data_IF_309348227680
#
_entry.id   IF_309348227680
#
_cell.length_a   1.000
_cell.length_b   1.000
_cell.length_c   1.000
_cell.angle_alpha   90.00
_cell.angle_beta   90.00
_cell.angle_gamma   90.00
#
_symmetry.space_group_name_H-M   'P 1'
#
loop_
_entity.id
_entity.type
_entity.pdbx_description
1 polymer ?
#
# COMPACT_ATOMS: atom_id res chain seq x y z
N UNK A 1 -82.51 -21.18 25.59
CA UNK A 1 -81.97 -19.70 26.50
C UNK A 1 -80.71 -19.52 26.75
N UNK A 2 -79.95 -18.61 26.47
CA UNK A 2 -78.05 -18.34 26.81
C UNK A 2 -78.00 -18.55 28.23
N UNK A 3 -76.93 -19.41 28.18
CA UNK A 3 -75.78 -18.67 29.34
C UNK A 3 -74.31 -19.22 29.35
N UNK A 4 -73.52 -17.95 28.95
CA UNK A 4 -72.20 -18.26 28.86
C UNK A 4 -71.17 -19.10 29.82
N UNK A 5 -70.37 -20.06 29.67
CA UNK A 5 -69.10 -20.70 30.67
C UNK A 5 -67.84 -20.63 29.70
N UNK A 6 -67.12 -20.07 30.19
CA UNK A 6 -65.84 -19.57 29.74
C UNK A 6 -64.44 -20.74 30.13
N UNK A 7 -63.50 -20.81 28.86
CA UNK A 7 -62.28 -21.40 28.72
C UNK A 7 -61.58 -22.58 29.87
N UNK A 8 -60.85 -23.40 29.11
CA UNK A 8 -59.37 -23.89 29.58
C UNK A 8 -58.76 -24.07 28.25
N UNK A 9 -57.46 -23.52 27.61
CA UNK A 9 -56.50 -24.21 26.86
C UNK A 9 -55.90 -25.53 27.24
N UNK A 10 -56.32 -26.45 26.39
CA UNK A 10 -55.56 -27.59 26.22
C UNK A 10 -54.05 -26.93 26.02
N UNK A 11 -53.24 -27.37 26.57
CA UNK A 11 -51.55 -27.01 26.82
C UNK A 11 -51.07 -28.56 25.83
N UNK A 12 -50.94 -28.26 24.34
CA UNK A 12 -50.12 -29.24 23.72
C UNK A 12 -48.40 -28.81 24.14
N UNK A 13 -47.98 -29.91 24.61
CA UNK A 13 -46.50 -30.41 25.01
C UNK A 13 -45.70 -29.92 23.81
N UNK A 14 -44.66 -29.01 23.95
CA UNK A 14 -43.63 -28.95 22.84
C UNK A 14 -42.70 -29.99 22.85
N UNK A 15 -43.09 -31.03 21.85
CA UNK A 15 -42.48 -32.16 21.90
C UNK A 15 -40.90 -32.61 21.36
N UNK A 16 -40.38 -33.14 22.02
CA UNK A 16 -38.86 -33.55 21.78
C UNK A 16 -38.12 -33.23 20.30
N UNK A 17 -39.06 -33.22 19.68
CA UNK A 17 -38.84 -33.33 18.38
C UNK A 17 -37.89 -31.82 17.58
N UNK A 18 -38.73 -31.29 18.90
CA UNK A 18 -38.67 -29.52 18.51
C UNK A 18 -37.31 -29.26 19.09
N UNK A 19 -37.03 -30.02 20.07
CA UNK A 19 -36.07 -30.13 21.08
C UNK A 19 -34.84 -30.63 20.03
N UNK A 20 -34.87 -31.94 19.71
CA UNK A 20 -33.81 -32.58 18.49
C UNK A 20 -33.61 -31.88 17.24
N UNK A 21 -34.47 -30.88 16.94
CA UNK A 21 -34.49 -30.13 15.59
C UNK A 21 -33.19 -28.62 16.25
N UNK A 22 -33.40 -28.74 17.27
CA UNK A 22 -33.33 -27.62 17.89
C UNK A 22 -31.31 -27.91 18.24
N UNK A 23 -30.92 -28.80 18.92
CA UNK A 23 -29.78 -29.26 19.18
C UNK A 23 -28.99 -30.05 18.21
N UNK A 24 -29.42 -30.49 16.98
CA UNK A 24 -28.89 -31.39 15.80
C UNK A 24 -28.48 -30.36 14.58
N UNK A 25 -29.17 -28.86 14.90
CA UNK A 25 -28.23 -27.58 14.50
C UNK A 25 -26.92 -27.03 14.75
N UNK A 26 -26.49 -27.35 13.69
CA UNK A 26 -25.01 -27.40 13.42
C UNK A 26 -24.19 -26.11 14.16
N UNK A 27 -25.16 -24.69 14.23
CA UNK A 27 -24.10 -23.53 14.75
C UNK A 27 -24.22 -23.22 16.11
N UNK A 28 -23.35 -23.24 17.15
CA UNK A 28 -22.57 -23.19 18.20
C UNK A 28 -23.39 -21.88 19.07
N UNK A 29 -22.68 -22.85 20.37
CA UNK A 29 -23.14 -21.64 21.91
C UNK A 29 -23.26 -20.39 21.29
N UNK A 30 -22.28 -19.68 21.00
CA UNK A 30 -21.89 -18.32 20.78
C UNK A 30 -23.08 -17.54 19.85
N UNK A 31 -23.55 -18.14 19.43
CA UNK A 31 -24.84 -17.62 18.37
C UNK A 31 -25.95 -17.37 18.86
N UNK A 32 -26.40 -18.82 19.35
CA UNK A 32 -27.55 -19.32 19.86
C UNK A 32 -27.86 -19.05 21.29
N UNK A 33 -27.07 -18.17 22.13
CA UNK A 33 -26.97 -17.83 23.36
C UNK A 33 -27.60 -17.13 23.12
N UNK A 34 -26.66 -15.80 22.89
CA UNK A 34 -26.88 -14.36 22.60
C UNK A 34 -28.47 -13.46 22.15
N UNK A 35 -29.17 -14.45 21.02
CA UNK A 35 -30.07 -14.63 20.05
C UNK A 35 -31.13 -15.24 21.06
N UNK A 36 -30.95 -16.18 22.10
CA UNK A 36 -32.32 -16.66 23.13
C UNK A 36 -31.88 -15.50 24.09
N UNK A 37 -31.01 -15.23 24.56
CA UNK A 37 -30.92 -13.84 25.30
C UNK A 37 -32.01 -12.75 25.03
N UNK A 38 -31.98 -12.45 23.84
CA UNK A 38 -32.36 -11.35 23.20
C UNK A 38 -34.31 -11.62 23.29
N UNK A 39 -34.54 -12.93 22.99
CA UNK A 39 -35.45 -13.85 22.71
C UNK A 39 -36.09 -13.46 23.96
N UNK A 40 -35.93 -13.89 25.14
CA UNK A 40 -36.18 -13.65 26.49
C UNK A 40 -36.22 -12.56 26.81
N UNK A 41 -35.35 -11.63 26.62
CA UNK A 41 -35.46 -9.87 26.81
C UNK A 41 -36.88 -9.41 26.38
N UNK A 42 -36.91 -10.06 25.57
CA UNK A 42 -38.89 -9.41 24.33
C UNK A 42 -39.70 -10.30 24.89
N UNK A 43 -40.01 -11.24 25.84
CA UNK A 43 -40.63 -12.20 26.50
C UNK A 43 -40.68 -11.69 27.78
N UNK A 44 -41.26 -10.34 28.36
CA UNK A 44 -41.50 -9.83 29.44
C UNK A 44 -41.25 -10.39 30.75
N UNK A 45 -39.98 -10.30 31.71
CA UNK A 45 -40.13 -10.48 33.06
C UNK A 45 -38.45 -9.69 32.90
N UNK A 46 -38.26 -8.59 33.53
CA UNK A 46 -36.82 -7.77 33.41
C UNK A 46 -35.87 -7.54 34.97
N UNK A 47 -36.01 -8.45 35.92
CA UNK A 47 -35.70 -8.66 37.13
C UNK A 47 -34.79 -9.87 37.13
N UNK A 48 -35.01 -11.38 36.68
CA UNK A 48 -34.17 -12.25 36.60
C UNK A 48 -33.21 -12.97 36.50
N UNK A 49 -32.77 -12.07 35.26
CA UNK A 49 -31.52 -12.70 34.50
C UNK A 49 -30.34 -11.70 34.49
N UNK A 50 -30.68 -10.39 35.02
CA UNK A 50 -29.97 -9.06 34.66
C UNK A 50 -28.55 -9.53 35.45
N UNK A 51 -28.40 -9.80 36.70
CA UNK A 51 -27.34 -10.63 37.02
C UNK A 51 -26.08 -11.38 36.05
N UNK A 52 -27.80 -12.49 35.74
CA UNK A 52 -26.99 -14.02 35.07
C UNK A 52 -26.22 -13.30 33.61
N UNK A 53 -27.19 -12.14 32.87
CA UNK A 53 -26.39 -10.75 31.48
C UNK A 53 -25.07 -10.50 32.01
N UNK A 54 -24.69 -10.05 33.20
CA UNK A 54 -23.78 -9.23 33.98
C UNK A 54 -22.97 -9.80 34.59
N UNK A 55 -23.19 -11.47 34.73
CA UNK A 55 -21.82 -12.41 35.15
C UNK A 55 -21.50 -12.66 33.53
N UNK A 56 -21.96 -13.49 32.73
CA UNK A 56 -21.88 -13.30 31.28
C UNK A 56 -20.65 -12.48 30.73
N UNK A 57 -21.59 -11.14 30.98
CA UNK A 57 -20.17 -9.96 30.08
C UNK A 57 -19.22 -9.85 30.86
N UNK A 58 -19.17 -10.29 32.24
CA UNK A 58 -17.64 -10.58 33.02
C UNK A 58 -17.04 -11.48 32.22
N UNK A 59 -17.34 -12.58 32.50
CA UNK A 59 -16.88 -13.77 31.35
C UNK A 59 -16.38 -13.74 30.10
N UNK A 60 -16.71 -12.48 29.53
CA UNK A 60 -16.62 -12.21 28.64
C UNK A 60 -15.02 -11.77 28.52
N UNK A 61 -14.08 -12.52 28.97
CA UNK A 61 -12.72 -11.77 29.18
C UNK A 61 -11.78 -11.27 27.66
N UNK A 62 -11.16 -10.65 27.30
CA UNK A 62 -10.23 -10.66 26.62
C UNK A 62 -9.70 -11.63 25.71
N UNK A 63 -8.90 -12.81 26.98
CA UNK A 63 -9.14 -14.09 26.35
C UNK A 63 -9.68 -14.19 25.57
N UNK A 64 -10.72 -15.08 26.04
CA UNK A 64 -11.89 -15.64 25.59
C UNK A 64 -12.61 -15.29 24.30
N UNK A 65 -12.60 -13.72 24.39
CA UNK A 65 -12.94 -13.27 22.87
C UNK A 65 -12.23 -13.23 22.23
N UNK A 66 -10.49 -13.01 21.91
CA UNK A 66 -9.23 -13.37 21.86
C UNK A 66 -9.36 -15.21 21.01
N UNK A 67 -9.78 -15.98 21.69
CA UNK A 67 -9.91 -17.17 21.42
C UNK A 67 -10.84 -17.74 20.68
N UNK A 68 -12.30 -17.11 20.49
CA UNK A 68 -13.69 -17.53 20.23
C UNK A 68 -13.13 -16.81 18.48
N UNK A 69 -12.64 -15.16 18.45
CA UNK A 69 -11.97 -14.83 16.81
C UNK A 69 -10.97 -15.19 16.38
N UNK A 70 -9.87 -15.97 16.94
CA UNK A 70 -8.99 -17.23 16.72
C UNK A 70 -9.50 -18.36 15.78
N UNK A 71 -10.52 -19.27 17.14
CA UNK A 71 -11.49 -20.35 16.53
C UNK A 71 -12.20 -20.42 14.77
N UNK A 72 -13.00 -18.97 15.51
CA UNK A 72 -14.09 -17.92 14.29
C UNK A 72 -13.19 -17.86 12.88
N UNK A 73 -12.17 -17.88 12.69
CA UNK A 73 -10.92 -17.45 11.68
C UNK A 73 -10.72 -19.20 11.24
N UNK A 74 -10.31 -19.64 11.56
CA UNK A 74 -9.37 -20.83 11.41
C UNK A 74 -10.85 -21.98 10.80
N UNK A 75 -11.88 -21.95 11.53
CA UNK A 75 -13.06 -22.66 10.65
C UNK A 75 -13.87 -21.72 9.54
N UNK A 76 -12.96 -20.35 9.22
CA UNK A 76 -13.27 -19.74 7.79
C UNK A 76 -14.80 -19.19 8.13
N UNK A 77 -15.02 -19.27 8.93
CA UNK A 77 -16.89 -18.47 9.42
C UNK A 77 -16.28 -16.45 9.66
N UNK A 78 -15.24 -16.64 10.25
CA UNK A 78 -14.82 -14.87 9.78
C UNK A 78 -13.49 -15.07 9.32
N UNK A 79 -13.47 -14.37 7.95
CA UNK A 79 -12.27 -14.46 7.36
C UNK A 79 -11.79 -13.43 8.03
N UNK A 80 -10.20 -13.79 8.64
CA UNK A 80 -9.33 -12.64 8.68
C UNK A 80 -9.09 -11.87 7.34
N UNK A 81 -9.44 -10.14 7.59
CA UNK A 81 -9.21 -9.48 6.37
C UNK A 81 -7.64 -10.19 5.96
N UNK A 82 -8.11 -10.69 4.90
CA UNK A 82 -6.35 -10.92 4.52
C UNK A 82 -6.12 -9.52 3.71
N UNK A 83 -4.70 -9.48 3.92
CA UNK A 83 -4.01 -8.08 4.34
C UNK A 83 -4.08 -7.54 2.68
N UNK A 84 -4.86 -6.20 2.75
CA UNK A 84 -4.72 -5.62 1.62
C UNK A 84 -2.61 -5.72 0.70
N UNK A 85 -2.46 -5.46 -0.09
CA UNK A 85 -0.98 -5.47 -0.42
C UNK A 85 -1.01 -4.13 0.00
N UNK A 86 0.60 -4.49 0.75
CA UNK A 86 0.83 -2.92 1.23
C UNK A 86 2.43 -2.60 0.44
N UNK A 87 2.28 -1.18 -0.42
CA UNK A 87 3.17 -0.92 -1.12
C UNK A 87 3.73 0.57 -0.49
N UNK A 88 4.77 0.48 -0.58
CA UNK A 88 5.69 1.85 -0.11
C UNK A 88 6.09 2.87 -0.83
N UNK A 89 5.52 4.35 -1.11
CA UNK A 89 5.48 4.96 -2.49
C UNK A 89 6.83 5.95 -2.31
N UNK A 90 7.53 6.73 -2.67
CA UNK A 90 9.23 7.45 -2.09
C UNK A 90 8.53 8.91 -3.06
N UNK A 91 8.21 10.02 -2.12
CA UNK A 91 7.55 11.29 -3.23
C UNK A 91 6.35 11.02 -3.51
N UNK A 92 5.82 10.30 -2.59
CA UNK A 92 4.64 9.89 -3.03
C UNK A 92 3.44 11.01 -2.87
N UNK A 93 3.72 12.31 -2.55
CA UNK A 93 3.01 13.39 -2.44
C UNK A 93 2.35 14.34 -3.41
N UNK A 94 3.79 14.11 -4.85
CA UNK A 94 3.66 15.05 -5.80
C UNK A 94 3.67 14.22 -7.09
N UNK A 95 3.60 14.70 -8.24
CA UNK A 95 4.38 14.10 -9.59
C UNK A 95 4.07 12.67 -9.54
N UNK A 96 4.56 11.94 -10.00
CA UNK A 96 4.33 10.56 -10.71
C UNK A 96 4.01 10.16 -9.37
N UNK A 97 5.00 10.55 -8.09
CA UNK A 97 4.60 9.71 -6.86
C UNK A 97 3.08 9.81 -6.44
N UNK A 98 2.40 10.60 -6.80
CA UNK A 98 1.16 11.11 -6.19
C UNK A 98 0.04 9.84 -7.23
N UNK A 99 0.42 10.40 -8.55
CA UNK A 99 0.21 9.70 -9.46
C UNK A 99 -0.06 8.27 -9.03
N UNK A 100 0.85 7.61 -8.66
CA UNK A 100 1.15 5.88 -8.36
C UNK A 100 0.92 5.74 -7.07
N UNK A 101 0.56 6.96 -6.51
CA UNK A 101 -0.08 6.05 -4.89
C UNK A 101 -2.03 6.23 -4.84
N UNK A 102 -2.16 7.24 -5.74
CA UNK A 102 -3.89 7.69 -5.71
C UNK A 102 -4.22 6.15 -6.55
N UNK A 103 -3.20 5.85 -7.90
CA UNK A 103 -4.29 5.21 -8.99
C UNK A 103 -3.65 3.29 -7.92
N UNK A 104 -2.62 2.91 -7.18
CA UNK A 104 -2.84 1.92 -6.52
C UNK A 104 -3.75 1.59 -5.51
N UNK A 105 -5.06 2.55 -4.79
CA UNK A 105 -5.91 3.08 -3.91
C UNK A 105 -6.72 2.38 -4.56
N UNK A 106 -6.92 2.28 -6.31
CA UNK A 106 -8.20 2.04 -7.03
C UNK A 106 -7.88 0.52 -7.01
N UNK A 107 -6.91 -0.05 -6.63
CA UNK A 107 -6.72 -1.66 -7.17
C UNK A 107 -6.93 -1.90 -5.55
N UNK A 108 -7.09 -1.34 -4.36
CA UNK A 108 -7.32 -2.01 -2.65
C UNK A 108 -5.94 -2.34 -2.48
N UNK A 109 -4.93 -1.37 -2.70
CA UNK A 109 -3.94 -1.31 -2.25
C UNK A 109 -3.64 -0.09 -1.30
N UNK A 110 -3.44 -1.09 -0.12
CA UNK A 110 -2.88 0.11 0.99
C UNK A 110 -1.50 0.25 0.93
N UNK A 111 -1.36 1.96 0.90
CA UNK A 111 0.17 2.66 0.61
C UNK A 111 0.39 3.80 1.37
N UNK A 112 1.72 3.12 1.56
CA UNK A 112 2.52 3.99 2.59
C UNK A 112 3.15 4.99 1.96
N UNK A 113 2.81 6.29 2.16
CA UNK A 113 3.55 7.45 1.23
C UNK A 113 4.49 8.48 2.27
N UNK A 114 5.64 8.06 1.54
CA UNK A 114 6.72 9.07 1.96
C UNK A 114 7.38 10.03 1.66
N UNK A 115 7.10 11.41 2.13
CA UNK A 115 7.81 12.46 2.00
C UNK A 115 8.25 13.46 2.81
N UNK A 116 8.80 14.62 2.54
CA UNK A 116 9.20 15.68 3.38
C UNK A 116 8.39 16.63 3.70
N UNK A 117 7.68 16.63 2.37
CA UNK A 117 6.41 17.44 2.20
C UNK A 117 5.49 17.23 2.52
N UNK A 118 4.33 17.98 3.49
CA UNK A 118 2.95 17.45 3.75
C UNK A 118 2.30 16.60 2.73
N UNK A 119 1.19 16.09 2.85
CA UNK A 119 0.43 14.97 1.96
C UNK A 119 -0.81 16.36 1.30
N UNK A 120 -0.86 16.57 0.46
CA UNK A 120 -1.91 17.38 -0.17
C UNK A 120 -3.39 16.95 0.22
N UNK A 121 -4.20 17.63 0.66
CA UNK A 121 -5.37 17.36 1.42
C UNK A 121 -6.42 16.54 0.80
N UNK A 122 -6.49 16.34 -0.27
CA UNK A 122 -7.12 14.98 -1.13
C UNK A 122 -6.78 13.50 -0.58
N UNK A 123 -5.56 13.75 0.48
CA UNK A 123 -5.17 12.52 1.29
C UNK A 123 -5.79 11.88 2.08
N UNK A 124 -6.57 12.79 2.82
CA UNK A 124 -7.14 12.60 4.06
C UNK A 124 -8.12 11.88 3.38
N UNK A 125 -9.62 11.74 2.54
CA UNK A 125 -10.26 10.63 2.31
C UNK A 125 -10.18 9.79 1.73
N UNK A 126 -8.58 9.46 1.87
CA UNK A 126 -8.64 8.02 1.06
C UNK A 126 -7.90 7.37 2.27
N UNK A 127 -8.82 6.33 3.05
CA UNK A 127 -8.52 5.49 4.14
C UNK A 127 -7.17 4.11 3.83
N UNK A 128 -7.04 4.33 2.65
CA UNK A 128 -6.01 3.58 2.10
C UNK A 128 -4.72 4.44 1.77
N UNK A 129 -4.87 5.34 2.36
CA UNK A 129 -3.18 5.98 2.08
C UNK A 129 -2.67 6.61 3.37
N UNK A 130 -1.75 6.06 3.68
CA UNK A 130 -0.64 6.71 4.96
C UNK A 130 0.09 7.46 4.33
N UNK A 131 0.15 8.46 5.23
CA UNK A 131 1.44 9.67 5.28
C UNK A 131 2.79 9.53 6.40
N UNK A 132 3.82 9.17 5.88
CA UNK A 132 4.77 9.12 6.34
C UNK A 132 6.02 10.31 6.15
N UNK A 133 5.98 11.17 7.16
CA UNK A 133 6.83 12.62 7.13
C UNK A 133 8.41 11.39 7.18
N UNK A 134 9.09 11.49 6.25
CA UNK A 134 10.39 10.84 5.88
C UNK A 134 10.91 11.85 4.79
N UNK A 135 12.59 11.85 5.12
CA UNK A 135 13.80 12.33 4.92
C UNK A 135 14.62 11.31 4.12
N UNK A 136 14.22 10.79 3.12
CA UNK A 136 14.74 9.07 2.51
C UNK A 136 16.69 9.50 2.17
N UNK A 137 16.63 10.62 2.15
CA UNK A 137 18.16 10.97 2.29
C UNK A 137 18.77 10.44 3.75
N UNK A 138 18.54 10.59 4.53
CA UNK A 138 18.97 10.15 6.02
C UNK A 138 18.73 8.60 6.04
N UNK A 139 19.36 7.81 6.97
CA UNK A 139 19.37 6.40 6.88
C UNK A 139 18.72 6.04 8.46
N UNK A 140 18.83 7.23 9.20
CA UNK A 140 18.34 7.17 10.50
C UNK A 140 16.90 7.08 10.02
N UNK A 141 16.02 8.15 9.59
CA UNK A 141 15.05 8.61 8.97
C UNK A 141 13.83 7.36 8.34
N UNK A 142 14.84 6.68 7.35
CA UNK A 142 14.31 5.24 6.62
C UNK A 142 14.15 4.52 7.74
N UNK A 143 14.96 4.01 8.28
CA UNK A 143 14.62 2.76 9.55
C UNK A 143 13.56 3.34 10.35
N UNK A 144 13.67 4.21 11.05
CA UNK A 144 12.76 4.67 12.38
C UNK A 144 11.30 4.59 11.03
N UNK A 145 11.33 5.06 10.14
CA UNK A 145 9.97 5.33 8.92
C UNK A 145 9.70 3.74 8.81
N UNK A 146 10.30 2.48 8.53
CA UNK A 146 10.04 1.17 8.13
C UNK A 146 9.56 0.60 9.21
N UNK A 147 9.89 0.66 10.71
CA UNK A 147 9.47 0.08 11.77
C UNK A 147 7.79 1.13 11.87
N UNK A 148 7.51 2.14 11.81
CA UNK A 148 6.32 2.89 11.77
C UNK A 148 5.54 2.32 10.80
N UNK A 149 6.02 2.09 9.30
CA UNK A 149 5.37 1.40 8.49
C UNK A 149 4.90 -0.50 9.23
N UNK A 150 6.13 -1.14 9.40
CA UNK A 150 6.03 -2.44 9.97
C UNK A 150 4.26 -2.56 11.06
N UNK A 151 4.65 -1.54 11.90
CA UNK A 151 3.81 -1.25 13.22
C UNK A 151 2.19 -1.04 12.93
N UNK A 152 2.08 -0.39 11.89
CA UNK A 152 0.86 0.41 12.00
C UNK A 152 0.11 -0.19 10.67
N UNK A 153 0.61 -0.45 9.72
CA UNK A 153 0.30 -1.09 8.27
C UNK A 153 0.75 -2.61 8.58
N UNK A 154 1.84 -2.91 8.77
CA UNK A 154 2.24 -4.25 8.28
C UNK A 154 3.62 -4.30 7.35
N UNK A 155 3.96 -5.84 6.63
CA UNK A 155 5.13 -5.41 5.93
C UNK A 155 4.59 -5.49 4.63
N UNK A 156 5.76 -4.57 3.57
CA UNK A 156 5.08 -4.04 2.57
C UNK A 156 6.07 -5.54 1.39
N UNK A 157 4.46 -5.12 0.69
CA UNK A 157 4.85 -6.44 -0.89
C UNK A 157 5.37 -5.63 -1.44
N UNK A 158 5.08 -4.10 -2.07
CA UNK A 158 5.62 -3.70 -3.29
C UNK A 158 6.05 -2.09 -2.59
N UNK A 159 7.48 -2.00 -3.16
CA UNK A 159 8.11 -0.75 -3.03
C UNK A 159 8.68 -0.30 -4.25
N UNK A 160 8.10 1.30 -4.56
CA UNK A 160 8.23 2.21 -5.51
C UNK A 160 9.09 3.15 -5.07
N UNK A 161 10.31 2.57 -5.91
CA UNK A 161 11.37 3.63 -5.82
C UNK A 161 11.63 4.80 -7.00
N UNK A 162 10.79 5.56 -6.40
CA UNK A 162 9.83 6.37 -7.48
C UNK A 162 11.21 8.41 -6.87
N UNK A 163 11.51 8.87 -5.81
CA UNK A 163 11.92 9.74 -5.99
C UNK A 163 13.12 9.77 -6.27
N UNK A 164 13.08 10.89 -6.76
CA UNK A 164 14.43 11.91 -7.29
C UNK A 164 14.84 12.79 -7.76
N UNK A 165 15.50 13.71 -7.06
CA UNK A 165 16.21 15.37 -7.45
C UNK A 165 17.09 14.95 -8.57
N UNK A 166 16.43 16.52 -9.48
CA UNK A 166 17.36 17.04 -10.46
C UNK A 166 17.46 18.49 -10.18
N UNK A 167 18.23 19.23 -10.77
CA UNK A 167 18.92 20.55 -10.67
C UNK A 167 18.59 21.03 -12.14
N UNK A 168 18.52 22.42 -12.48
CA UNK A 168 18.52 22.83 -13.77
C UNK A 168 19.94 22.66 -14.41
N UNK A 169 19.92 22.55 -16.04
CA UNK A 169 21.38 22.13 -16.39
C UNK A 169 22.17 22.75 -16.67
N UNK A 170 23.46 21.94 -16.16
CA UNK A 170 24.49 22.26 -15.57
C UNK A 170 25.77 21.95 -15.92
N UNK A 171 27.32 22.05 -15.73
CA UNK A 171 28.16 21.02 -15.82
C UNK A 171 29.31 21.03 -14.65
N UNK A 172 29.41 19.93 -14.93
CA UNK A 172 30.62 19.54 -13.61
C UNK A 172 31.08 20.29 -13.06
N UNK A 173 31.97 21.36 -13.13
CA UNK A 173 32.02 22.31 -12.73
C UNK A 173 31.82 22.90 -12.20
N UNK A 174 30.28 23.00 -12.43
CA UNK A 174 29.28 23.88 -11.36
C UNK A 174 28.31 23.36 -10.60
N UNK A 175 29.01 21.58 -10.39
CA UNK A 175 28.01 21.20 -9.29
C UNK A 175 28.41 21.13 -8.19
N UNK A 176 27.44 22.08 -7.22
CA UNK A 176 27.60 22.52 -6.44
C UNK A 176 27.97 20.74 -5.44
N UNK A 177 29.06 21.17 -4.07
CA UNK A 177 29.74 19.50 -3.67
C UNK A 177 28.34 19.09 -2.49
N UNK A 178 27.95 19.69 -1.96
CA UNK A 178 26.15 20.01 -1.09
C UNK A 178 25.39 19.01 -2.13
N UNK A 179 25.02 19.71 -3.52
CA UNK A 179 23.53 19.44 -3.99
C UNK A 179 24.66 18.03 -4.72
N UNK A 180 25.63 17.75 -5.09
CA UNK A 180 26.04 16.16 -5.41
C UNK A 180 25.97 15.33 -4.03
N UNK A 181 26.19 15.30 -3.08
CA UNK A 181 26.03 14.23 -1.79
C UNK A 181 24.41 14.55 -1.97
N UNK A 182 23.38 15.65 -2.11
CA UNK A 182 22.02 15.13 -1.72
C UNK A 182 21.54 14.04 -3.04
N UNK A 183 22.04 14.44 -4.29
CA UNK A 183 21.28 14.33 -5.41
C UNK A 183 21.73 12.64 -5.63
N UNK A 184 22.71 12.12 -5.11
CA UNK A 184 23.81 10.70 -5.19
C UNK A 184 22.53 9.90 -3.40
N UNK A 185 22.45 10.28 -2.57
CA UNK A 185 21.70 10.17 -1.24
C UNK A 185 19.91 9.95 -1.51
N UNK A 186 19.63 10.72 -2.48
CA UNK A 186 18.23 10.87 -2.86
C UNK A 186 17.65 9.52 -4.04
N UNK A 187 18.92 9.67 -4.83
CA UNK A 187 18.35 8.83 -6.19
C UNK A 187 19.12 7.85 -6.18
N UNK A 188 19.59 6.97 -5.47
CA UNK A 188 20.69 6.01 -5.43
C UNK A 188 20.90 5.53 -3.66
N UNK A 189 21.28 5.91 -2.95
CA UNK A 189 21.67 5.02 -1.70
C UNK A 189 19.90 5.28 -1.01
N UNK A 190 19.02 6.29 -0.77
CA UNK A 190 18.23 5.79 -0.47
C UNK A 190 17.45 4.60 -1.38
N UNK A 191 17.81 4.00 -2.40
CA UNK A 191 17.01 2.65 -3.14
C UNK A 191 17.57 1.70 -2.38
N UNK A 192 19.05 1.59 -2.13
CA UNK A 192 19.76 0.75 -1.28
C UNK A 192 19.43 0.08 0.07
N UNK A 193 19.18 1.78 0.54
CA UNK A 193 18.97 1.74 2.02
C UNK A 193 17.13 1.09 2.53
N UNK A 194 16.56 1.61 1.39
CA UNK A 194 14.89 1.36 1.41
C UNK A 194 14.43 -0.55 0.80
N UNK A 195 15.72 -1.16 0.27
CA UNK A 195 15.33 -2.02 0.07
C UNK A 195 16.12 -3.08 1.06
N UNK A 196 16.89 -2.67 1.74
CA UNK A 196 17.73 -3.37 2.76
C UNK A 196 16.37 -3.21 3.95
N UNK A 197 15.56 -2.26 3.90
CA UNK A 197 14.70 -1.75 4.64
C UNK A 197 13.36 -3.34 4.99
N UNK A 198 12.86 -3.57 3.64
CA UNK A 198 11.45 -4.63 3.10
C UNK A 198 11.84 -5.98 2.65
N UNK A 199 13.18 -6.22 2.02
CA UNK A 199 13.30 -7.15 0.66
C UNK A 199 13.34 -8.32 1.49
N UNK A 200 13.58 -8.19 2.81
CA UNK A 200 13.80 -9.33 3.55
C UNK A 200 12.64 -10.01 3.59
N UNK A 201 11.43 -9.74 3.98
CA UNK A 201 10.11 -10.30 4.27
C UNK A 201 9.54 -10.82 3.06
N UNK A 202 9.76 -10.09 1.51
CA UNK A 202 9.42 -9.91 0.21
C UNK A 202 10.10 -11.41 0.39
N UNK A 203 11.53 -11.66 0.18
CA UNK A 203 11.94 -12.80 -0.06
C UNK A 203 11.32 -14.23 0.91
N UNK A 204 11.58 -14.22 2.17
CA UNK A 204 10.68 -14.81 2.88
C UNK A 204 9.44 -15.34 2.75
N UNK A 205 8.80 -14.69 1.92
CA UNK A 205 6.94 -14.95 1.73
C UNK A 205 7.46 -15.33 0.28
N UNK A 206 7.77 -15.67 -0.42
CA UNK A 206 8.41 -15.77 -2.09
C UNK A 206 7.46 -14.59 -2.68
N UNK A 207 7.40 -13.50 -1.91
CA UNK A 207 6.02 -12.45 -2.37
C UNK A 207 6.44 -11.34 -2.57
N UNK A 208 6.77 -10.38 -3.58
CA UNK A 208 6.78 -9.12 -3.57
C UNK A 208 7.23 -8.40 -4.82
N UNK A 209 7.69 -6.86 -5.08
CA UNK A 209 7.56 -6.37 -6.30
C UNK A 209 8.30 -4.97 -5.79
N UNK A 210 9.72 -5.11 -6.76
CA UNK A 210 10.52 -3.55 -6.46
C UNK A 210 10.44 -2.88 -7.48
N UNK A 211 9.82 -1.97 -7.94
CA UNK A 211 10.12 -0.81 -8.63
C UNK A 211 10.75 0.04 -8.62
N UNK A 212 11.88 0.46 -9.46
CA UNK A 212 12.86 1.27 -9.67
C UNK A 212 12.32 2.48 -10.83
N UNK A 213 12.06 4.02 -9.90
CA UNK A 213 12.18 4.83 -11.21
C UNK A 213 13.08 5.51 -11.93
N UNK A 214 13.77 5.10 -12.99
CA UNK A 214 15.38 5.73 -13.44
C UNK A 214 15.01 6.76 -14.33
N UNK A 215 15.20 7.07 -15.70
CA UNK A 215 15.31 7.88 -16.65
C UNK A 215 16.22 7.21 -17.91
N UNK A 216 15.08 7.75 -19.18
CA UNK A 216 16.02 7.42 -20.28
C UNK A 216 18.01 7.87 -19.92
N UNK A 217 18.18 8.96 -19.14
CA UNK A 217 19.28 9.42 -18.80
C UNK A 217 20.49 8.45 -17.81
N UNK A 218 19.77 6.90 -18.47
CA UNK A 218 20.63 6.10 -17.60
C UNK A 218 21.27 5.23 -18.79
N UNK A 219 21.43 5.54 -19.83
CA UNK A 219 22.01 5.01 -21.07
C UNK A 219 22.26 6.30 -21.62
N UNK A 220 21.68 7.41 -21.64
CA UNK A 220 22.07 8.99 -22.69
C UNK A 220 22.72 9.95 -21.08
N UNK A 221 23.82 9.92 -21.42
CA UNK A 221 24.55 11.16 -21.04
C UNK A 221 24.61 12.75 -21.51
N UNK A 222 24.19 13.62 -21.07
CA UNK A 222 24.23 15.18 -21.60
C UNK A 222 25.54 15.58 -20.65
N UNK A 223 26.54 16.36 -21.41
CA UNK A 223 27.24 17.19 -20.49
C UNK A 223 26.42 18.38 -19.30
N UNK A 224 25.36 18.48 -20.04
CA UNK A 224 24.43 19.38 -18.91
C UNK A 224 23.94 18.42 -17.80
N UNK A 225 24.10 17.61 -17.50
CA UNK A 225 22.77 16.65 -16.07
C UNK A 225 23.88 15.57 -15.64
N UNK A 226 25.33 15.25 -15.95
CA UNK A 226 26.26 14.70 -15.48
C UNK A 226 26.08 14.16 -14.11
N UNK A 227 25.92 14.77 -12.92
CA UNK A 227 25.68 14.04 -11.90
C UNK A 227 24.16 13.28 -12.13
N UNK A 228 22.76 13.94 -12.49
CA UNK A 228 21.75 13.17 -12.78
C UNK A 228 21.79 11.86 -13.60
N UNK A 229 22.32 11.94 -14.62
CA UNK A 229 22.65 10.67 -15.20
C UNK A 229 23.56 9.74 -14.34
N UNK A 230 24.52 10.42 -14.04
CA UNK A 230 25.49 9.33 -12.98
C UNK A 230 24.52 8.39 -12.14
N UNK A 231 23.82 9.33 -11.41
CA UNK A 231 22.74 8.33 -10.18
C UNK A 231 21.73 7.71 -10.97
N UNK A 232 21.21 8.23 -12.32
CA UNK A 232 20.68 7.38 -12.66
C UNK A 232 20.78 6.06 -13.37
N UNK A 233 21.97 5.80 -13.94
CA UNK A 233 22.83 4.77 -14.44
C UNK A 233 23.10 3.84 -13.57
N UNK A 234 23.82 4.78 -12.06
CA UNK A 234 23.73 3.76 -10.99
C UNK A 234 22.13 2.84 -10.85
N UNK A 235 21.04 3.79 -10.55
CA UNK A 235 20.03 2.79 -10.59
C UNK A 235 19.52 1.65 -11.63
N UNK A 236 19.85 2.15 -12.77
CA UNK A 236 20.06 0.79 -13.63
C UNK A 236 20.54 -0.21 -13.01
N UNK A 237 21.87 0.17 -13.33
CA UNK A 237 22.83 -1.08 -12.52
C UNK A 237 22.36 -1.83 -11.32
N UNK A 238 21.78 -0.96 -10.37
CA UNK A 238 21.94 -1.36 -8.89
C UNK A 238 20.55 -2.42 -8.64
N UNK A 239 19.40 -2.26 -10.11
CA UNK A 239 18.34 -2.81 -10.06
C UNK A 239 18.67 -3.94 -10.68
N UNK A 240 19.30 -4.27 -11.82
CA UNK A 240 19.74 -5.59 -12.48
C UNK A 240 20.20 -6.35 -11.61
N UNK A 241 20.94 -5.91 -10.47
CA UNK A 241 21.74 -6.71 -9.64
C UNK A 241 20.79 -7.39 -8.89
N UNK A 242 19.40 -6.87 -7.94
CA UNK A 242 18.20 -7.27 -7.69
C UNK A 242 17.52 -8.37 -8.28
N UNK A 243 17.45 -8.81 -9.08
CA UNK A 243 16.82 -10.10 -9.73
C UNK A 243 17.00 -11.34 -9.28
N UNK A 244 15.98 -11.47 -8.26
CA UNK A 244 16.04 -12.42 -7.03
C UNK A 244 14.96 -13.63 -7.54
N UNK A 245 15.10 -14.69 -7.00
CA UNK A 245 13.90 -16.21 -7.27
C UNK A 245 12.88 -15.52 -6.12
N UNK A 246 11.60 -14.99 -6.55
CA UNK A 246 10.56 -14.50 -6.03
C UNK A 246 10.19 -13.61 -5.51
N UNK A 247 10.96 -12.45 -5.52
CA UNK A 247 10.90 -10.91 -5.74
C UNK A 247 10.57 -10.65 -7.31
N UNK A 248 9.20 -10.01 -7.71
CA UNK A 248 9.49 -9.26 -9.05
C UNK A 248 10.44 -7.88 -9.06
N UNK A 249 11.16 -7.66 -10.02
CA UNK A 249 11.88 -6.35 -10.49
C UNK A 249 11.28 -5.69 -11.44
N UNK A 250 10.86 -4.24 -11.48
CA UNK A 250 10.64 -3.29 -12.57
C UNK A 250 11.28 -2.12 -12.74
N UNK A 251 12.22 -2.23 -13.92
CA UNK A 251 12.39 -0.64 -13.60
C UNK A 251 11.99 0.28 -14.61
N UNK A 252 11.78 1.49 -14.63
CA UNK A 252 11.17 2.33 -15.51
C UNK A 252 11.87 3.55 -16.20
N UNK A 253 12.11 3.72 -17.25
CA UNK A 253 12.90 5.22 -17.69
C UNK A 253 11.98 5.57 -18.47
N UNK A 254 11.56 6.74 -17.98
CA UNK A 254 10.74 7.85 -18.42
C UNK A 254 11.52 8.55 -19.17
N UNK A 255 10.99 9.33 -20.37
CA UNK A 255 11.56 10.00 -21.07
C UNK A 255 11.31 11.56 -20.22
N UNK A 256 11.07 12.53 -21.02
CA UNK A 256 10.84 13.91 -20.14
C UNK A 256 9.17 13.76 -19.76
N UNK A 257 8.95 14.09 -18.43
CA UNK A 257 7.96 14.30 -17.87
C UNK A 257 7.52 16.04 -17.25
N UNK A 258 6.29 16.20 -17.63
CA UNK A 258 6.11 17.94 -17.59
C UNK A 258 6.22 17.48 -15.81
N UNK A 259 7.02 18.54 -15.70
CA UNK A 259 7.42 18.95 -14.20
C UNK A 259 7.55 20.55 -13.87
N UNK A 260 7.73 20.79 -13.34
CA UNK A 260 7.91 22.03 -12.50
C UNK A 260 9.57 22.46 -12.75
N UNK A 261 10.74 21.52 -12.53
CA UNK A 261 11.90 21.31 -12.86
C UNK A 261 12.27 21.59 -14.37
N UNK A 262 11.52 20.49 -15.45
CA UNK A 262 11.41 20.54 -16.66
C UNK A 262 10.73 21.58 -17.17
N UNK A 263 10.20 22.51 -16.41
CA UNK A 263 9.44 23.56 -17.47
C UNK A 263 9.88 24.76 -16.89
N UNK A 264 10.76 25.07 -15.84
CA UNK A 264 11.91 25.95 -15.44
C UNK A 264 13.00 25.99 -16.39
N UNK A 265 13.35 25.01 -16.43
CA UNK A 265 14.87 24.21 -17.42
C UNK A 265 14.30 24.76 -19.14
N UNK A 266 13.32 24.14 -19.82
CA UNK A 266 12.62 24.81 -20.88
C UNK A 266 12.90 25.78 -21.22
N UNK A 267 12.34 26.85 -20.26
CA UNK A 267 11.91 28.56 -20.03
C UNK A 267 13.49 29.11 -19.86
N UNK A 268 14.29 28.55 -19.19
CA UNK A 268 15.69 29.08 -18.87
C UNK A 268 16.50 28.91 -19.99
N UNK A 269 16.44 27.77 -20.90
CA UNK A 269 16.92 27.76 -22.32
C UNK A 269 16.24 28.32 -23.72
N UNK A 270 15.09 29.54 -23.19
CA UNK A 270 14.76 30.27 -24.36
C UNK A 270 14.56 28.80 -25.44
N UNK A 271 13.86 27.98 -24.87
CA UNK A 271 12.82 27.26 -25.79
C UNK A 271 11.10 27.46 -25.70
N UNK A 272 10.66 27.31 -26.30
CA UNK A 272 9.30 27.60 -26.69
C UNK A 272 8.22 26.26 -26.16
N UNK A 273 7.47 27.17 -24.92
CA UNK A 273 6.62 26.21 -23.92
C UNK A 273 5.83 25.47 -24.21
N UNK A 274 5.69 25.47 -25.69
CA UNK A 274 4.78 24.61 -26.62
C UNK A 274 5.65 22.75 -26.30
N UNK A 275 7.04 22.84 -26.15
CA UNK A 275 7.74 21.52 -26.26
C UNK A 275 7.45 20.81 -25.37
N UNK A 276 6.73 21.86 -24.07
CA UNK A 276 5.87 20.64 -22.79
C UNK A 276 4.62 20.05 -23.27
N UNK A 277 4.14 20.20 -24.51
CA UNK A 277 3.13 19.45 -24.82
C UNK A 277 3.42 18.14 -25.25
N UNK A 278 4.60 17.83 -26.06
CA UNK A 278 5.29 16.59 -26.28
C UNK A 278 5.57 15.82 -25.37
N UNK A 279 5.52 16.48 -23.54
CA UNK A 279 6.12 15.59 -22.65
C UNK A 279 4.72 15.03 -22.27
N UNK A 280 5.56 13.72 -21.65
CA UNK A 280 4.70 12.96 -20.46
C UNK A 280 4.16 13.78 -19.29
N UNK A 281 3.07 12.90 -19.03
CA UNK A 281 2.43 13.69 -18.15
C UNK A 281 2.36 12.96 -16.69
N UNK A 282 2.18 13.08 -15.57
CA UNK A 282 2.60 12.00 -14.18
C UNK A 282 1.57 11.00 -14.28
N UNK A 283 0.77 10.93 -15.07
CA UNK A 283 -0.12 9.65 -14.83
C UNK A 283 -0.12 8.92 -15.88
N UNK A 284 0.43 9.06 -16.97
CA UNK A 284 0.64 8.60 -18.20
C UNK A 284 1.87 7.50 -17.65
N UNK A 285 2.85 7.90 -16.99
CA UNK A 285 4.20 6.93 -15.97
C UNK A 285 3.45 6.14 -15.03
N UNK A 286 2.56 6.79 -14.34
CA UNK A 286 2.20 5.96 -13.23
C UNK A 286 1.27 4.77 -13.77
N UNK A 287 0.27 4.86 -15.02
CA UNK A 287 -0.26 4.29 -15.49
C UNK A 287 0.51 2.15 -16.24
N UNK A 288 1.66 2.82 -16.53
CA UNK A 288 2.53 1.79 -17.13
C UNK A 288 2.64 1.18 -15.68
N UNK A 289 3.23 1.61 -14.57
CA UNK A 289 3.83 1.17 -13.36
C UNK A 289 3.17 0.19 -12.91
N UNK A 290 1.91 0.63 -12.80
CA UNK A 290 0.80 0.15 -12.14
C UNK A 290 0.25 -1.06 -12.72
N UNK A 291 0.15 -1.48 -14.25
CA UNK A 291 -0.43 -2.16 -15.05
C UNK A 291 0.99 -3.51 -14.72
N UNK A 292 2.47 -3.28 -14.81
CA UNK A 292 3.40 -4.09 -14.18
C UNK A 292 3.16 -4.35 -12.48
N UNK A 293 3.09 -3.56 -11.74
CA UNK A 293 2.68 -4.13 -10.60
C UNK A 293 1.38 -4.82 -10.32
N UNK A 294 0.50 -4.75 -10.68
CA UNK A 294 -0.94 -5.58 -11.19
C UNK A 294 -0.59 -6.89 -11.86
N UNK A 295 0.14 -7.06 -12.82
CA UNK A 295 0.71 -8.12 -13.60
C UNK A 295 1.58 -9.32 -12.85
N UNK A 296 1.82 -8.90 -11.85
CA UNK A 296 2.96 -9.79 -11.07
C UNK A 296 4.38 -10.05 -11.91
N UNK A 297 4.65 -9.07 -12.96
CA UNK A 297 5.21 -9.65 -13.70
C UNK A 297 6.96 -8.54 -13.60
N UNK A 298 8.13 -8.69 -13.76
CA UNK A 298 9.54 -8.16 -13.24
C UNK A 298 9.08 -7.17 -15.04
N UNK A 299 9.86 -6.44 -15.53
CA UNK A 299 10.19 -5.81 -16.62
C UNK A 299 11.13 -4.49 -16.67
N UNK A 300 11.71 -4.43 -18.00
CA UNK A 300 12.24 -2.98 -18.50
C UNK A 300 11.22 -2.26 -19.27
N UNK A 301 10.92 -1.15 -18.28
CA UNK A 301 10.19 -0.39 -19.20
C UNK A 301 10.77 0.57 -19.75
N UNK A 302 10.51 1.24 -21.07
CA UNK A 302 10.86 2.68 -22.37
C UNK A 302 9.49 3.58 -21.88
N UNK A 303 9.16 4.23 -21.51
CA UNK A 303 8.10 5.37 -21.70
C UNK A 303 8.94 6.79 -22.25
N UNK A 304 8.42 7.31 -23.87
CA UNK A 304 7.25 6.42 -24.57
C UNK A 304 8.31 5.03 -24.71
N UNK A 305 7.62 3.87 -25.54
CA UNK A 305 8.13 2.38 -25.65
C UNK A 305 9.38 2.69 -27.24
N UNK A 306 8.87 3.76 -27.86
CA UNK A 306 10.00 3.85 -28.82
C UNK A 306 11.26 4.13 -28.47
N UNK A 307 11.30 4.15 -27.01
CA UNK A 307 12.62 4.73 -26.71
C UNK A 307 13.29 3.64 -26.26
N UNK A 308 12.84 2.20 -26.43
CA UNK A 308 13.95 0.75 -26.00
C UNK A 308 14.97 0.32 -26.62
N UNK A 309 15.17 0.69 -27.75
CA UNK A 309 16.09 0.69 -28.66
C UNK A 309 17.41 1.65 -27.95
N UNK A 310 16.99 2.33 -27.38
CA UNK A 310 18.61 2.93 -26.68
C UNK A 310 18.82 1.82 -25.69
N UNK A 311 18.29 1.08 -25.19
CA UNK A 311 19.26 0.13 -24.27
C UNK A 311 20.03 -0.75 -25.17
N UNK A 312 20.16 -0.58 -26.28
CA UNK A 312 21.56 -1.27 -27.08
C UNK A 312 22.48 -0.36 -27.13
N UNK A 313 22.25 0.82 -26.76
CA UNK A 313 23.96 1.28 -27.06
C UNK A 313 24.60 1.39 -25.59
N UNK A 314 23.99 0.37 -24.55
CA UNK A 314 24.73 -0.34 -23.61
C UNK A 314 25.48 -1.83 -23.91
N UNK A 315 26.60 -1.46 -24.26
CA UNK A 315 27.48 -2.62 -25.19
C UNK A 315 26.98 -4.28 -24.21
#
# INVERSE_FOLDING_TARGET
>A
MNNWIVFEPAYVEPTLRGLELFINCVFKPLITAPLLSILLYSLKDTGKYAEETMIFSRLINKHSLMWTLSFLTTVGIIRKANPLEIAVVTRGCNRIGRAIAEALTRHRICVAVLNVQAPPKAFKSNSLLTYFRCDISSPIAIAETADKIRNSLGHPSILVNNAGIVHSAHTILRTLSKFLSRIFDTNILSHWRLIQQFVLDMVAKNKGHIVSVASIASYLTSAANVDYATTKAAALAFHEGLTTSGVKTTIVHPSWVRTPAVKEGVLSSGQDAKILEDFLLPEEVAEFIIRQIISRRGAHIFIPSFGAPISGLRG
#
